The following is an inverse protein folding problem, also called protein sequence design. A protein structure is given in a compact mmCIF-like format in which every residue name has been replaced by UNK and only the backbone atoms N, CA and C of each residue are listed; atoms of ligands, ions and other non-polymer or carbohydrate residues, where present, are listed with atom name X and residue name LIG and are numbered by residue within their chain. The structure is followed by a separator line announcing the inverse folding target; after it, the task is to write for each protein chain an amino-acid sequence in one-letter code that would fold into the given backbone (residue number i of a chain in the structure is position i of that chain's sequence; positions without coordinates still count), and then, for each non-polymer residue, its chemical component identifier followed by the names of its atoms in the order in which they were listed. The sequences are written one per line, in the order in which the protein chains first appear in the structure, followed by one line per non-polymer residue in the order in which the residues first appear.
data_IF_550068924748
#
_entry.id   IF_550068924748
#
_cell.length_a   1.000
_cell.length_b   1.000
_cell.length_c   1.000
_cell.angle_alpha   90.00
_cell.angle_beta   90.00
_cell.angle_gamma   90.00
#
_symmetry.space_group_name_H-M   'P 1'
#
loop_
_entity.id
_entity.type
_entity.pdbx_description
1 polymer ?
#
# COMPACT_ATOMS: atom_id res chain seq x y z
N UNK A 1 -4.94 -30.64 -4.57
CA UNK A 1 -4.62 -29.65 -5.10
C UNK A 1 -4.11 -29.20 -3.69
N UNK A 2 -2.53 -29.44 -3.55
CA UNK A 2 -1.65 -28.94 -2.37
C UNK A 2 -1.56 -27.36 -3.21
N UNK A 3 -2.09 -26.67 -1.74
CA UNK A 3 -1.96 -25.43 -1.97
C UNK A 3 -0.25 -25.40 -1.03
N UNK A 4 0.47 -25.25 -2.28
CA UNK A 4 1.72 -24.29 -2.12
C UNK A 4 1.84 -23.56 -0.46
N UNK A 5 2.14 -23.77 0.14
CA UNK A 5 2.14 -22.97 1.24
C UNK A 5 2.98 -21.67 1.59
N UNK A 6 3.54 -21.23 -0.01
CA UNK A 6 4.58 -19.96 0.07
C UNK A 6 3.80 -19.29 -0.64
N UNK A 7 2.96 -19.12 -1.00
CA UNK A 7 1.79 -18.27 -1.84
C UNK A 7 0.81 -17.63 -1.01
N UNK A 8 0.69 -18.02 -0.47
CA UNK A 8 -0.36 -17.24 0.33
C UNK A 8 -0.96 -15.58 0.21
N UNK A 9 0.29 -14.48 0.18
CA UNK A 9 0.06 -13.41 0.21
C UNK A 9 -0.67 -12.90 -0.64
N UNK A 10 -0.50 -13.06 -2.21
CA UNK A 10 -1.06 -12.80 -3.09
C UNK A 10 -2.58 -13.19 -2.72
N UNK A 11 -3.10 -14.27 -2.95
CA UNK A 11 -4.39 -14.59 -3.01
C UNK A 11 -4.91 -14.05 -1.68
N UNK A 12 -4.32 -13.56 -0.52
CA UNK A 12 -5.81 -12.80 0.55
C UNK A 12 -5.86 -11.42 0.09
N UNK A 13 -5.13 -10.67 -0.57
CA UNK A 13 -5.52 -9.28 -0.83
C UNK A 13 -6.59 -9.45 -1.78
N UNK A 14 -7.36 -10.28 -2.55
CA UNK A 14 -7.82 -10.46 -3.34
C UNK A 14 -9.42 -10.32 -2.89
N UNK A 15 -9.65 -11.44 -1.22
CA UNK A 15 -10.86 -12.08 -1.27
C UNK A 15 -11.19 -10.15 -0.10
N UNK A 16 -9.95 -9.39 0.33
CA UNK A 16 -10.03 -8.51 1.86
C UNK A 16 -10.81 -7.12 1.41
N UNK A 17 -11.33 -6.59 1.78
CA UNK A 17 -12.30 -5.38 1.86
C UNK A 17 -11.82 -4.00 2.32
N UNK A 18 -11.03 -4.31 3.18
CA UNK A 18 -9.92 -3.13 4.11
C UNK A 18 -8.92 -3.69 4.46
N UNK A 19 -7.92 -2.62 4.25
CA UNK A 19 -6.38 -3.07 4.84
C UNK A 19 -6.56 -1.55 5.59
N UNK A 20 -5.34 -2.20 6.95
CA UNK A 20 -5.01 -1.16 8.12
C UNK A 20 -4.01 -1.95 8.30
N UNK A 21 -2.78 -0.83 7.78
CA UNK A 21 -1.45 -0.89 8.44
C UNK A 21 -0.69 0.09 8.67
N UNK A 22 0.22 -0.08 9.61
CA UNK A 22 0.74 0.59 10.36
C UNK A 22 1.93 1.50 9.85
N UNK A 23 2.05 2.96 10.42
CA UNK A 23 2.72 4.14 9.25
C UNK A 23 3.71 3.87 8.76
N UNK A 24 4.95 2.60 9.58
CA UNK A 24 6.48 2.40 9.58
C UNK A 24 6.50 1.17 8.61
N UNK A 25 5.83 0.69 7.77
CA UNK A 25 5.40 -0.87 6.81
C UNK A 25 5.47 0.26 5.60
N UNK A 26 6.37 1.07 4.90
CA UNK A 26 6.76 1.81 3.86
C UNK A 26 6.04 0.96 3.08
N UNK A 27 6.67 -0.05 2.74
CA UNK A 27 6.58 -1.16 1.39
C UNK A 27 5.31 -1.90 1.25
N UNK A 28 4.76 -2.35 2.79
CA UNK A 28 3.17 -2.76 2.32
C UNK A 28 2.28 -1.80 1.90
N UNK A 29 2.91 -0.39 2.54
CA UNK A 29 1.63 0.64 2.08
C UNK A 29 2.09 1.03 0.74
N UNK A 30 3.29 1.12 0.27
CA UNK A 30 3.51 1.41 -1.35
C UNK A 30 2.91 0.19 -2.15
N UNK A 31 3.15 -1.08 -1.83
CA UNK A 31 2.17 -2.59 -2.27
C UNK A 31 0.87 -2.24 -2.55
N UNK A 32 0.37 -2.17 -1.08
CA UNK A 32 -1.37 -1.75 -1.64
C UNK A 32 -1.80 -0.74 -2.04
N UNK A 33 -1.02 0.31 -2.53
CA UNK A 33 -1.42 1.81 -2.77
C UNK A 33 -1.60 1.62 -4.04
N UNK A 34 -1.15 0.37 -4.86
CA UNK A 34 -1.33 0.10 -6.20
C UNK A 34 -2.88 -0.92 -6.42
N UNK A 35 -3.53 -1.11 -5.28
CA UNK A 35 -4.28 -1.84 -5.07
C UNK A 35 -5.73 -1.13 -5.31
N UNK A 36 -6.96 -1.71 -5.37
CA UNK A 36 -8.43 -0.75 -5.46
C UNK A 36 -8.77 -0.55 -3.31
N UNK A 37 -8.25 -1.43 -3.15
CA UNK A 37 -8.70 -2.16 -2.18
C UNK A 37 -8.24 -0.48 -1.03
N UNK A 38 -9.82 -0.31 -0.03
CA UNK A 38 -9.13 0.94 1.00
C UNK A 38 -8.01 0.61 1.98
N UNK A 39 -7.01 1.51 1.81
CA UNK A 39 -5.88 1.73 2.52
C UNK A 39 -6.27 2.52 3.99
N UNK A 40 -6.03 2.12 5.38
CA UNK A 40 -6.25 2.92 6.46
C UNK A 40 -4.66 2.81 7.25
N UNK A 41 -4.04 3.70 7.57
CA UNK A 41 -2.99 3.76 8.19
C UNK A 41 -3.09 4.49 10.31
N UNK A 42 -2.79 2.98 10.48
CA UNK A 42 -2.50 3.03 12.12
C UNK A 42 -1.08 4.08 12.24
N UNK A 43 -1.11 5.43 13.05
CA UNK A 43 -0.02 5.57 13.64
C UNK A 43 0.11 5.97 15.30
N UNK A 44 1.70 5.52 15.17
CA UNK A 44 1.98 5.22 16.56
C UNK A 44 2.52 6.89 17.05
N UNK A 45 2.42 6.93 18.53
CA UNK A 45 2.42 8.15 18.97
C UNK A 45 3.91 8.98 18.56
N UNK A 46 4.58 7.98 18.59
CA UNK A 46 5.86 8.99 17.88
C UNK A 46 6.05 8.46 16.35
N UNK A 47 6.30 9.31 15.66
CA UNK A 47 6.56 9.56 13.76
C UNK A 47 7.51 9.80 13.80
N UNK A 48 8.27 9.55 12.18
CA UNK A 48 9.58 9.92 11.52
C UNK A 48 9.07 11.36 10.96
N UNK A 49 9.67 12.19 10.77
CA UNK A 49 9.27 13.50 9.56
C UNK A 49 9.04 12.65 8.25
N UNK A 50 10.20 12.02 7.74
CA UNK A 50 10.27 11.45 6.49
C UNK A 50 9.10 10.59 6.17
N UNK A 51 8.25 9.71 6.94
CA UNK A 51 7.25 8.66 7.07
C UNK A 51 6.22 9.38 6.79
N UNK A 52 6.11 10.92 7.94
CA UNK A 52 4.70 11.53 7.77
C UNK A 52 4.00 11.92 6.78
N UNK A 53 5.63 12.62 6.11
CA UNK A 53 5.63 13.43 4.79
C UNK A 53 5.68 12.08 3.68
N UNK A 54 5.71 11.35 3.21
CA UNK A 54 5.17 9.91 2.68
C UNK A 54 3.96 9.71 2.64
N UNK A 55 3.42 9.76 4.00
CA UNK A 55 2.01 9.38 4.18
C UNK A 55 1.11 10.71 4.21
N UNK A 56 1.46 11.83 4.18
CA UNK A 56 0.30 13.00 3.73
C UNK A 56 0.61 13.16 2.30
N UNK A 57 1.53 12.74 1.71
CA UNK A 57 1.39 12.64 0.03
C UNK A 57 0.32 11.66 -1.01
N UNK A 58 0.51 10.65 -0.04
CA UNK A 58 -0.67 9.94 -0.87
C UNK A 58 -1.93 9.89 -0.09
N UNK A 59 -2.61 11.06 1.23
CA UNK A 59 -3.55 11.07 1.59
C UNK A 59 -3.76 12.53 0.54
N UNK A 60 -3.49 13.23 0.13
CA UNK A 60 -3.36 14.43 -0.55
C UNK A 60 -3.52 14.00 -2.77
N UNK A 61 -3.02 12.50 -2.39
CA UNK A 61 -3.77 11.86 -3.58
C UNK A 61 -4.92 11.02 -3.58
N UNK A 62 -5.69 10.84 -2.12
CA UNK A 62 -6.53 10.43 -2.32
C UNK A 62 -6.25 9.06 -2.51
N UNK A 63 -4.77 8.29 -1.67
CA UNK A 63 -4.48 6.89 -1.93
C UNK A 63 -4.85 5.92 -0.46
N UNK A 64 -4.78 7.14 0.64
CA UNK A 64 -5.11 6.33 1.80
C UNK A 64 -5.81 7.45 2.73
N UNK A 65 -6.13 6.48 3.59
CA UNK A 65 -6.79 7.74 4.81
C UNK A 65 -6.03 6.92 6.36
N UNK A 66 -6.53 7.92 7.29
CA UNK A 66 -6.10 7.76 8.85
C UNK A 66 -7.03 6.44 9.38
N UNK A 67 -6.92 5.41 9.61
CA UNK A 67 -7.81 4.63 10.58
C UNK A 67 -7.65 5.57 12.37
N UNK A 68 -8.74 5.96 12.65
CA UNK A 68 -9.19 6.60 13.19
C UNK A 68 -10.35 5.23 14.94
N UNK A 69 -10.18 4.32 14.67
CA UNK A 69 -10.88 3.57 15.35
C UNK A 69 -12.32 3.28 14.38
N UNK A 70 -12.31 3.38 13.16
CA UNK A 70 -13.70 3.18 11.72
C UNK A 70 -13.09 2.95 10.69
N UNK A 71 -14.16 2.03 9.97
CA UNK A 71 -13.51 1.91 8.91
C UNK A 71 -14.79 2.53 7.98
N UNK A 72 -14.35 2.86 7.02
CA UNK A 72 -15.80 3.40 5.79
C UNK A 72 -14.99 2.70 4.32
N UNK A 73 -15.87 3.16 3.33
CA UNK A 73 -15.76 2.66 1.93
C UNK A 73 -15.08 4.23 1.46
N UNK A 74 -14.16 4.89 0.72
CA UNK A 74 -13.83 5.56 -0.01
C UNK A 74 -13.11 5.32 -1.11
N UNK A 75 -13.68 6.11 -2.44
CA UNK A 75 -12.83 5.89 -3.60
C UNK A 75 -11.68 5.95 -3.70
N UNK A 76 -10.69 5.32 -3.84
CA UNK A 76 -9.28 5.09 -3.82
C UNK A 76 -8.96 5.56 -4.95
N UNK A 77 -7.68 6.38 -4.86
CA UNK A 77 -6.62 6.52 -6.11
C UNK A 77 -5.94 4.99 -6.42
N UNK A 78 -5.59 4.74 -7.28
CA UNK A 78 -4.32 3.46 -7.42
C UNK A 78 -3.42 4.25 -7.99
N UNK A 79 -2.27 4.03 -6.99
CA UNK A 79 -0.67 4.90 -7.05
C UNK A 79 -0.64 4.23 -8.45
N UNK A 80 -0.42 4.99 -9.59
CA UNK A 80 0.31 4.38 -11.04
C UNK A 80 1.44 4.23 -11.15
N UNK A 81 2.55 3.60 -10.93
CA UNK A 81 3.70 3.45 -11.41
C UNK A 81 3.79 4.31 -13.09
N UNK A 82 4.27 4.91 -13.36
CA UNK A 82 4.53 5.35 -14.74
C UNK A 82 5.59 4.43 -15.77
N UNK A 83 5.31 4.28 -17.01
CA UNK A 83 6.30 2.99 -17.81
C UNK A 83 7.50 3.39 -17.63
N UNK A 84 8.37 4.53 -17.35
CA UNK A 84 9.78 5.10 -17.21
C UNK A 84 10.05 4.38 -15.72
N UNK A 85 9.36 4.28 -14.57
CA UNK A 85 9.79 3.92 -13.60
C UNK A 85 9.89 2.21 -13.26
N UNK A 86 8.46 1.48 -13.84
CA UNK A 86 8.65 -0.05 -14.07
C UNK A 86 9.97 -0.08 -14.92
N UNK A 87 10.13 0.78 -15.64
CA UNK A 87 11.69 0.34 -17.18
C UNK A 87 12.87 0.36 -15.88
N UNK A 88 12.97 1.39 -15.53
CA UNK A 88 13.94 1.30 -14.44
C UNK A 88 14.07 0.55 -13.26
N UNK A 89 13.23 0.08 -12.85
CA UNK A 89 12.99 -0.70 -11.46
C UNK A 89 13.74 -2.20 -12.82
N UNK A 90 13.21 -2.73 -13.67
CA UNK A 90 13.03 -3.70 -14.43
C UNK A 90 14.68 -3.84 -15.24
N UNK A 91 15.33 -2.59 -15.24
CA UNK A 91 16.98 -2.80 -15.40
C UNK A 91 17.19 -2.93 -14.51
N UNK A 92 17.37 -2.54 -13.58
CA UNK A 92 17.86 -2.25 -11.89
C UNK A 92 17.89 -3.79 -11.55
N UNK A 93 17.02 -4.84 -11.61
CA UNK A 93 17.01 -5.90 -11.45
C UNK A 93 16.90 -6.96 -12.21
N UNK A 94 17.29 -6.57 -13.46
CA UNK A 94 17.67 -7.52 -14.51
C UNK A 94 16.48 -8.43 -14.94
N UNK A 95 15.39 -7.68 -15.01
CA UNK A 95 14.15 -8.64 -15.87
C UNK A 95 14.37 -7.90 -17.23
N UNK A 96 13.77 -8.62 -18.10
CA UNK A 96 14.08 -8.64 -19.72
C UNK A 96 12.53 -8.43 -20.11
#
# INVERSE_FOLDING_TARGET
LSLDENNLDPKILEIIDYTIVTSDSVNMISELATLSKPLFIFHFSKGNRKISFFISNLKELNIVQDYKGNLFKFEKNKLQTNKITTSQVNKFFGFK
#
